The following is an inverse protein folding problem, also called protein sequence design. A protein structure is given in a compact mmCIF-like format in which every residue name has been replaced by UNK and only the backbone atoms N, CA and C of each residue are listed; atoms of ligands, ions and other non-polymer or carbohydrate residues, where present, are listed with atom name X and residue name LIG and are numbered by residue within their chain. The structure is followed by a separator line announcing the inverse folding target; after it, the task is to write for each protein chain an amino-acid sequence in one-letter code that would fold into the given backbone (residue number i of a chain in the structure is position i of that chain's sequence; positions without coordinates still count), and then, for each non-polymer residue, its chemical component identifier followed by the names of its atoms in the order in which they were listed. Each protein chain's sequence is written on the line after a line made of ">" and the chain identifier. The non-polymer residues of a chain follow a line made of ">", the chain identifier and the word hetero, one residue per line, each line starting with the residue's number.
data_IF_829147991700
#
_entry.id   IF_829147991700
#
_cell.length_a   1.000
_cell.length_b   1.000
_cell.length_c   1.000
_cell.angle_alpha   90.00
_cell.angle_beta   90.00
_cell.angle_gamma   90.00
#
_symmetry.space_group_name_H-M   'P 1'
#
loop_
_entity.id
_entity.type
_entity.pdbx_description
1 polymer ?
#
# COMPACT_ATOMS: atom_id res chain seq x y z
N UNK A 1 -25.30 11.98 14.44
CA UNK A 1 -25.91 12.79 12.83
C UNK A 1 -24.93 14.25 12.71
N UNK A 2 -24.01 14.68 13.27
CA UNK A 2 -23.68 15.98 13.35
C UNK A 2 -21.88 16.03 12.86
N UNK A 3 -21.65 15.49 12.61
CA UNK A 3 -19.74 15.73 12.18
C UNK A 3 -20.06 16.19 10.92
N UNK A 4 -20.54 15.60 9.66
CA UNK A 4 -20.80 15.76 7.92
C UNK A 4 -20.46 17.12 7.81
N UNK A 5 -21.11 18.20 8.46
CA UNK A 5 -21.19 19.37 8.32
C UNK A 5 -19.78 20.05 8.27
N UNK A 6 -19.10 19.53 9.50
CA UNK A 6 -17.71 20.40 9.89
C UNK A 6 -16.90 20.32 8.79
N UNK A 7 -17.05 18.52 8.33
CA UNK A 7 -15.88 18.08 6.98
C UNK A 7 -16.11 18.94 5.57
N UNK A 8 -17.46 19.28 5.78
CA UNK A 8 -17.55 20.52 3.92
C UNK A 8 -17.17 21.54 4.63
N UNK A 9 -17.45 22.71 5.75
CA UNK A 9 -17.11 23.91 6.02
C UNK A 9 -15.87 24.30 5.90
N UNK A 10 -14.89 22.98 6.25
CA UNK A 10 -12.84 22.63 6.24
C UNK A 10 -12.39 22.68 4.97
N UNK A 11 -13.10 21.60 3.64
CA UNK A 11 -12.82 21.79 2.26
C UNK A 11 -13.14 22.90 1.38
N UNK A 12 -14.22 23.50 2.20
CA UNK A 12 -14.40 24.98 1.69
C UNK A 12 -13.46 25.95 1.75
N UNK A 13 -13.08 26.30 3.02
CA UNK A 13 -11.85 27.04 3.22
C UNK A 13 -10.75 26.53 3.32
N UNK A 14 -10.31 25.77 2.89
CA UNK A 14 -8.56 24.60 2.51
C UNK A 14 -8.67 24.37 1.25
N UNK A 15 -9.42 24.67 0.71
CA UNK A 15 -9.60 24.74 -1.31
C UNK A 15 -9.25 26.28 -1.52
N UNK A 16 -9.01 27.17 -0.87
CA UNK A 16 -9.08 28.51 -1.49
C UNK A 16 -7.74 27.90 -3.60
N UNK A 17 -7.65 29.67 -3.71
CA UNK A 17 -6.54 29.72 -4.18
C UNK A 17 -5.48 28.46 -4.59
N UNK A 18 -4.92 28.22 -3.75
CA UNK A 18 -3.78 26.82 -3.44
C UNK A 18 -4.18 25.64 -4.69
N UNK A 19 -5.15 25.22 -4.37
CA UNK A 19 -6.09 24.07 -4.87
C UNK A 19 -6.37 24.33 -6.45
N UNK A 20 -6.45 25.76 -7.16
CA UNK A 20 -5.97 26.20 -8.18
C UNK A 20 -4.65 26.30 -8.85
N UNK A 21 -3.62 26.51 -8.01
CA UNK A 21 -2.40 26.59 -8.62
C UNK A 21 -1.64 25.01 -8.70
N UNK A 22 -2.05 24.16 -7.46
CA UNK A 22 -1.87 22.02 -7.43
C UNK A 22 -3.23 21.71 -8.76
N UNK A 23 -3.93 22.06 -8.99
CA UNK A 23 -4.93 21.28 -9.90
C UNK A 23 -4.36 21.17 -11.53
N UNK A 24 -3.26 21.69 -11.80
CA UNK A 24 -2.54 21.44 -13.65
C UNK A 24 -1.41 20.37 -13.21
N UNK A 25 -0.83 20.27 -11.32
CA UNK A 25 -0.31 19.93 -11.59
C UNK A 25 -0.50 17.93 -10.57
N UNK A 26 -1.97 17.79 -10.62
CA UNK A 26 -3.01 16.96 -10.32
C UNK A 26 -3.12 16.58 -11.30
N UNK A 27 -3.44 17.07 -12.20
CA UNK A 27 -4.22 16.32 -13.18
C UNK A 27 -2.99 15.90 -14.51
N UNK A 28 -1.52 16.16 -14.42
CA UNK A 28 -0.30 15.44 -14.69
C UNK A 28 -0.09 14.22 -14.23
N UNK A 29 -0.67 14.37 -12.87
CA UNK A 29 0.11 13.14 -11.83
C UNK A 29 -1.36 12.21 -12.20
N UNK A 30 -2.75 12.40 -12.44
CA UNK A 30 -3.56 11.67 -12.25
C UNK A 30 -3.35 10.82 -13.73
N UNK A 31 -3.34 11.66 -14.99
CA UNK A 31 -2.97 11.13 -16.38
C UNK A 31 -1.88 10.01 -16.37
N UNK A 32 -0.87 10.57 -15.48
CA UNK A 32 0.60 9.87 -15.57
C UNK A 32 0.08 8.45 -15.08
N UNK A 33 -0.79 8.70 -13.67
CA UNK A 33 -1.16 7.38 -13.18
C UNK A 33 -2.37 6.31 -13.74
N UNK A 34 -2.80 6.56 -14.52
CA UNK A 34 -4.27 6.43 -15.40
C UNK A 34 -3.53 5.82 -16.57
N UNK A 35 -2.36 6.15 -17.42
CA UNK A 35 -1.48 5.85 -18.31
C UNK A 35 -1.03 4.13 -17.92
N UNK A 36 -0.52 4.74 -16.57
CA UNK A 36 0.56 3.64 -16.20
C UNK A 36 -0.39 2.29 -15.55
N UNK A 37 -1.50 2.64 -15.29
CA UNK A 37 -2.64 1.54 -15.07
C UNK A 37 -3.10 0.98 -15.84
N UNK A 38 -3.82 1.58 -17.00
CA UNK A 38 -4.09 1.01 -18.37
C UNK A 38 -3.25 0.27 -19.09
N UNK A 39 -1.62 0.35 -18.67
CA UNK A 39 -0.73 0.07 -19.59
C UNK A 39 -0.64 -1.74 -18.68
N UNK A 40 -0.97 -1.89 -17.41
CA UNK A 40 -0.92 -3.10 -16.61
C UNK A 40 -2.08 -3.43 -16.88
N UNK A 41 -3.48 -3.02 -17.09
CA UNK A 41 -4.67 -3.75 -17.52
C UNK A 41 -4.57 -4.38 -18.89
N UNK A 42 -3.90 -3.78 -19.80
CA UNK A 42 -3.72 -4.49 -21.13
C UNK A 42 -2.85 -5.48 -20.96
N UNK A 43 -2.05 -5.60 -20.14
CA UNK A 43 -0.47 -6.49 -19.97
C UNK A 43 0.61 -5.92 -20.51
N UNK A 44 0.48 -5.23 -20.75
CA UNK A 44 1.62 -4.27 -21.62
C UNK A 44 2.82 -4.04 -20.87
N UNK A 45 2.78 -4.54 -19.03
CA UNK A 45 3.47 -4.43 -18.64
C UNK A 45 3.55 -5.93 -17.70
N UNK A 46 4.81 -6.64 -17.25
CA UNK A 46 5.44 -7.49 -16.94
C UNK A 46 4.28 -7.77 -15.55
N UNK A 47 3.64 -8.75 -15.57
CA UNK A 47 2.43 -9.20 -13.57
C UNK A 47 3.76 -10.52 -13.77
N UNK A 48 3.71 -10.42 -12.45
CA UNK A 48 4.64 -12.29 -11.89
C UNK A 48 3.85 -12.67 -10.88
N UNK A 49 3.44 -13.59 -11.65
CA UNK A 49 2.64 -15.21 -10.77
C UNK A 49 4.09 -15.58 -9.90
N UNK A 50 3.11 -15.78 -8.73
CA UNK A 50 4.31 -16.47 -7.52
C UNK A 50 2.95 -17.88 -6.74
N UNK A 51 3.43 -18.72 -6.42
CA UNK A 51 2.79 -19.98 -6.24
C UNK A 51 2.04 -20.02 -4.97
N UNK A 52 2.36 -19.41 -3.87
CA UNK A 52 1.22 -19.06 -2.91
C UNK A 52 0.87 -18.10 -2.82
N UNK A 53 -0.86 -18.24 -1.77
CA UNK A 53 -1.64 -16.92 -2.19
C UNK A 53 -1.40 -15.69 -1.28
N UNK A 54 -1.48 -14.98 -2.27
CA UNK A 54 -0.31 -13.28 -2.36
C UNK A 54 -1.68 -12.61 -1.67
N UNK A 55 -1.28 -11.68 -0.09
CA UNK A 55 -2.58 -10.78 -0.18
C UNK A 55 -1.95 -9.34 -0.02
N UNK A 56 -2.15 -8.77 -0.73
CA UNK A 56 -1.43 -6.95 -1.16
C UNK A 56 -2.45 -6.01 0.24
N UNK A 57 -2.19 -5.87 0.69
CA UNK A 57 -2.49 -4.11 1.20
C UNK A 57 -2.13 -3.54 1.23
N UNK A 58 -2.36 -2.07 0.66
CA UNK A 58 -2.53 -0.86 0.07
C UNK A 58 -3.52 0.22 0.97
N UNK A 59 -3.09 1.13 0.30
CA UNK A 59 -3.95 2.61 0.58
C UNK A 59 -3.89 3.49 -0.40
N UNK A 60 -5.03 4.37 -0.73
CA UNK A 60 -4.84 5.30 -1.70
C UNK A 60 -4.31 6.55 -1.04
N UNK A 61 -4.41 6.83 0.03
CA UNK A 61 -4.03 7.73 0.84
C UNK A 61 -2.75 8.23 1.29
N UNK A 62 -2.01 9.07 1.41
CA UNK A 62 -0.77 9.24 1.99
C UNK A 62 -0.75 9.65 3.69
N UNK A 63 -0.03 8.90 4.53
CA UNK A 63 -0.42 9.44 5.78
C UNK A 63 -0.55 7.59 6.67
N UNK A 64 -1.12 7.62 8.25
CA UNK A 64 -1.35 6.72 8.98
C UNK A 64 -2.19 6.35 8.82
N UNK A 65 -2.79 5.44 8.08
CA UNK A 65 -3.92 4.90 7.45
C UNK A 65 -4.21 3.04 8.47
N UNK A 66 -3.17 2.87 9.14
CA UNK A 66 -3.64 1.73 9.85
C UNK A 66 -2.92 0.33 8.94
N UNK A 67 -2.55 0.59 7.86
CA UNK A 67 -1.89 -0.74 7.54
C UNK A 67 -0.78 -1.17 8.19
N UNK A 68 -0.14 -1.06 9.21
CA UNK A 68 0.64 -2.00 10.05
C UNK A 68 -0.35 -2.65 11.07
N UNK A 69 -0.89 -2.10 11.53
CA UNK A 69 -1.55 -3.15 12.63
C UNK A 69 -2.53 -4.11 11.99
N UNK A 70 -3.26 -3.22 10.88
CA UNK A 70 -4.05 -4.67 9.93
C UNK A 70 -3.23 -5.65 9.24
N UNK A 71 -2.27 -5.50 8.59
CA UNK A 71 -1.19 -6.76 8.42
C UNK A 71 -1.04 -7.09 9.50
N UNK A 72 -0.40 -6.72 10.83
CA UNK A 72 -0.35 -7.58 12.26
C UNK A 72 -1.67 -8.27 12.71
N UNK A 73 -3.05 -7.86 12.77
CA UNK A 73 -3.92 -8.24 12.66
C UNK A 73 -4.08 -9.74 11.63
N UNK A 74 -3.41 -9.54 10.30
CA UNK A 74 -3.74 -10.52 9.10
C UNK A 74 -2.48 -11.58 9.22
N UNK A 75 -1.36 -11.52 9.93
CA UNK A 75 -0.44 -11.94 9.95
C UNK A 75 -0.93 -13.53 11.12
N UNK A 76 -1.44 -12.81 12.78
CA UNK A 76 -2.03 -13.24 13.92
C UNK A 76 -3.44 -14.01 13.23
N UNK A 77 -4.16 -13.82 12.82
CA UNK A 77 -5.25 -14.47 12.21
C UNK A 77 -4.79 -15.82 11.07
N UNK A 78 -3.75 -15.90 10.13
CA UNK A 78 -3.65 -16.30 9.52
C UNK A 78 -2.13 -17.34 10.02
N UNK A 79 -1.75 -17.46 11.66
CA UNK A 79 -0.62 -17.82 12.38
C UNK A 79 -0.81 -19.61 12.09
N UNK A 80 -2.09 -19.71 12.06
CA UNK A 80 -1.75 -21.67 11.66
C UNK A 80 -1.45 -21.92 9.86
N UNK A 81 -1.02 -20.83 9.53
CA UNK A 81 -0.47 -21.26 7.82
C UNK A 81 0.95 -20.61 8.00
N UNK A 82 1.72 -21.12 6.84
CA UNK A 82 3.26 -20.36 7.09
C UNK A 82 2.87 -19.29 6.08
N UNK A 83 3.11 -18.36 7.05
CA UNK A 83 2.87 -16.69 6.26
C UNK A 83 4.73 -16.03 6.09
N UNK A 84 4.24 -15.56 5.12
CA UNK A 84 5.64 -14.11 4.92
C UNK A 84 4.81 -13.18 4.65
N UNK A 85 5.63 -11.98 5.43
CA UNK A 85 5.47 -10.78 5.34
C UNK A 85 6.35 -9.74 4.92
N UNK A 86 5.96 -9.63 3.32
CA UNK A 86 7.17 -8.48 2.57
C UNK A 86 6.94 -6.93 2.81
N UNK A 87 7.89 -6.76 3.21
CA UNK A 87 8.01 -4.96 3.54
C UNK A 87 9.18 -4.33 2.46
N UNK A 88 8.69 -3.37 2.19
CA UNK A 88 9.74 -2.56 1.65
C UNK A 88 10.34 -2.15 2.34
N UNK A 89 10.59 -1.95 3.56
CA UNK A 89 11.58 -0.80 4.57
C UNK A 89 11.80 0.22 4.98
N UNK A 90 10.43 0.86 4.37
CA UNK A 90 10.06 2.17 4.89
C UNK A 90 9.86 2.90 6.33
N UNK A 91 11.16 3.22 6.82
CA UNK A 91 10.70 3.85 8.37
C UNK A 91 10.96 2.44 9.56
N UNK A 92 12.12 1.35 9.06
CA UNK A 92 12.09 0.55 9.96
C UNK A 92 11.47 -0.27 11.21
N UNK A 93 10.63 0.59 11.75
CA UNK A 93 9.44 0.77 12.26
C UNK A 93 8.76 -0.33 12.63
N UNK A 94 8.05 -0.29 11.10
CA UNK A 94 6.87 -1.61 10.80
C UNK A 94 7.92 -3.07 10.86
N UNK A 95 8.89 -2.87 10.29
CA UNK A 95 9.97 -4.40 10.22
C UNK A 95 9.76 -4.77 11.62
N UNK A 96 10.03 -4.27 12.47
CA UNK A 96 10.80 -4.96 14.00
C UNK A 96 9.00 -4.72 14.27
N UNK A 97 7.97 -4.15 14.27
CA UNK A 97 6.29 -4.58 14.62
C UNK A 97 6.35 -5.90 14.17
N UNK A 98 6.74 -6.32 12.93
CA UNK A 98 5.98 -7.34 12.05
C UNK A 98 6.53 -8.73 12.50
N UNK A 99 8.01 -8.74 12.97
CA UNK A 99 8.87 -9.33 13.07
C UNK A 99 8.64 -9.98 13.96
N UNK A 100 7.77 -10.15 14.99
CA UNK A 100 7.38 -10.66 16.37
C UNK A 100 5.75 -11.48 15.89
N UNK A 101 5.22 -11.40 15.01
CA UNK A 101 4.15 -11.94 14.40
C UNK A 101 4.53 -12.68 13.77
N UNK A 102 5.63 -12.56 12.74
CA UNK A 102 5.50 -14.08 12.02
C UNK A 102 7.29 -13.25 10.85
N UNK A 103 7.59 -14.13 10.18
CA UNK A 103 8.63 -14.04 9.08
C UNK A 103 9.15 -12.74 8.30
N UNK A 104 9.59 -12.00 8.44
CA UNK A 104 9.09 -10.79 7.69
C UNK A 104 10.26 -10.55 6.26
N UNK A 105 10.38 -10.52 5.41
CA UNK A 105 10.63 -10.18 3.97
C UNK A 105 10.92 -8.42 3.97
N UNK A 106 12.09 -7.80 3.81
CA UNK A 106 12.63 -6.89 3.18
C UNK A 106 13.48 -6.43 2.60
N UNK A 107 12.93 -5.21 1.77
CA UNK A 107 13.12 -4.60 0.20
C UNK A 107 12.61 -4.41 -1.24
N UNK A 108 13.20 -3.44 -1.70
CA UNK A 108 12.78 -2.91 -2.80
C UNK A 108 11.91 -4.00 -3.85
N UNK A 109 12.79 -4.71 -4.07
CA UNK A 109 12.02 -6.39 -5.16
C UNK A 109 11.02 -6.96 -4.59
N UNK A 110 9.55 -6.94 -4.50
CA UNK A 110 8.58 -7.04 -4.34
C UNK A 110 8.63 -8.64 -4.83
N UNK A 111 9.10 -9.20 -5.92
CA UNK A 111 9.06 -10.84 -6.58
C UNK A 111 10.11 -11.33 -6.47
N UNK A 112 11.26 -10.47 -6.13
CA UNK A 112 12.97 -11.02 -5.36
C UNK A 112 12.56 -11.80 -4.03
N UNK A 113 11.58 -10.96 -3.36
CA UNK A 113 11.02 -11.23 -1.56
C UNK A 113 10.38 -12.26 -1.89
N UNK A 114 9.19 -12.07 -2.80
CA UNK A 114 8.07 -13.74 -2.77
C UNK A 114 8.99 -14.89 -3.11
N UNK A 115 10.09 -14.81 -4.16
CA UNK A 115 10.61 -16.01 -4.93
C UNK A 115 11.54 -16.73 -3.66
N UNK A 116 11.93 -15.84 -2.63
CA UNK A 116 12.96 -16.30 -1.22
C UNK A 116 12.41 -16.86 -0.20
N UNK A 117 10.99 -16.25 -0.55
CA UNK A 117 10.06 -16.68 1.06
C UNK A 117 9.43 -17.88 0.37
N UNK A 118 9.50 -18.48 -0.76
CA UNK A 118 8.62 -19.31 -1.79
C UNK A 118 9.79 -20.49 -1.52
N UNK A 119 11.22 -20.03 -1.15
CA UNK A 119 12.03 -21.14 -1.75
C UNK A 119 12.77 -21.69 0.02
N UNK A 120 11.99 -20.61 0.66
CA UNK A 120 12.56 -20.65 2.46
C UNK A 120 11.48 -21.12 2.93
N UNK A 121 9.92 -21.88 2.73
CA UNK A 121 9.11 -22.69 3.03
C UNK A 121 7.74 -21.08 3.02
#
# INVERSE_FOLDING_TARGET
>A
MHYRLLLWGQTLIEKGVWSWIFAPISLVWQGTVFCRNLFYQKGWFKSHATSPLVVSVGNLVAGGTGKTPFVALLATTFSHRKTAILTRGYGGDEEKLLAKRGKVYVGKDRVALAKKAEKEG
#
